data_IF_397155231510
#
_entry.id   IF_397155231510
#
_cell.length_a   1.000
_cell.length_b   1.000
_cell.length_c   1.000
_cell.angle_alpha   90.00
_cell.angle_beta   90.00
_cell.angle_gamma   90.00
#
_symmetry.space_group_name_H-M   'P 1'
#
loop_
_entity.id
_entity.type
_entity.pdbx_description
1 polymer ?
#
# COMPACT_ATOMS: atom_id res chain seq x y z
N UNK A 1 -1.00 -18.83 -2.62
CA UNK A 1 -0.26 -19.82 -2.96
C UNK A 1 1.11 -19.73 -2.21
N UNK A 2 1.31 -20.81 -1.73
CA UNK A 2 3.03 -20.63 -0.57
C UNK A 2 3.62 -21.46 -1.19
N UNK A 3 4.97 -20.93 -1.52
CA UNK A 3 6.38 -21.92 -1.75
C UNK A 3 6.95 -21.98 -0.64
N UNK A 4 8.00 -23.20 -1.01
CA UNK A 4 8.97 -22.85 -0.27
C UNK A 4 10.11 -22.71 -0.74
N UNK A 5 11.10 -21.74 -0.11
CA UNK A 5 12.08 -21.10 -0.25
C UNK A 5 13.03 -21.80 -1.32
N UNK A 6 13.65 -21.81 -2.66
CA UNK A 6 14.50 -22.31 -3.12
C UNK A 6 13.25 -23.55 -4.08
N UNK A 7 12.15 -23.83 -3.93
CA UNK A 7 11.60 -24.17 -4.33
C UNK A 7 11.69 -23.86 -6.54
N UNK A 8 11.91 -25.20 -7.42
CA UNK A 8 11.85 -24.59 -8.85
C UNK A 8 10.51 -23.78 -8.96
N UNK A 9 9.17 -23.60 -8.35
CA UNK A 9 8.65 -23.31 -8.14
C UNK A 9 8.68 -21.85 -8.42
N UNK A 10 9.15 -21.38 -6.94
CA UNK A 10 9.21 -19.94 -6.90
C UNK A 10 10.60 -19.66 -7.86
N UNK A 11 11.16 -20.13 -7.60
CA UNK A 11 12.49 -19.61 -8.76
C UNK A 11 12.41 -19.01 -9.77
N UNK A 12 11.34 -20.08 -10.78
CA UNK A 12 10.24 -19.42 -12.04
C UNK A 12 9.60 -18.31 -11.63
N UNK A 13 9.22 -18.26 -10.48
CA UNK A 13 7.85 -17.55 -10.19
C UNK A 13 8.72 -15.63 -9.73
N UNK A 14 9.90 -16.14 -9.52
CA UNK A 14 10.54 -14.77 -8.99
C UNK A 14 11.56 -14.13 -10.37
N UNK A 15 11.98 -15.14 -11.12
CA UNK A 15 12.53 -15.28 -12.38
C UNK A 15 11.82 -14.39 -13.19
N UNK A 16 10.16 -14.66 -13.46
CA UNK A 16 9.03 -13.99 -13.80
C UNK A 16 8.74 -12.63 -13.35
N UNK A 17 8.68 -12.58 -12.03
CA UNK A 17 8.75 -11.39 -11.32
C UNK A 17 9.68 -10.05 -11.46
N UNK A 18 10.55 -10.71 -11.77
CA UNK A 18 11.87 -9.59 -11.88
C UNK A 18 12.64 -9.48 -13.61
N UNK A 19 11.86 -10.06 -14.29
CA UNK A 19 11.41 -9.61 -15.93
C UNK A 19 10.83 -9.08 -16.05
N UNK A 20 9.48 -8.85 -15.32
CA UNK A 20 8.24 -7.79 -15.65
C UNK A 20 8.41 -6.57 -14.69
N UNK A 21 9.54 -6.61 -13.71
CA UNK A 21 9.67 -5.16 -12.53
C UNK A 21 9.82 -4.08 -13.66
N UNK A 22 9.50 -2.55 -13.81
CA UNK A 22 9.81 -1.91 -14.65
C UNK A 22 10.61 -1.23 -14.11
N UNK A 23 11.44 -0.67 -15.13
CA UNK A 23 12.89 -0.27 -14.95
C UNK A 23 13.19 0.83 -13.97
N UNK A 24 11.79 1.87 -14.31
CA UNK A 24 11.47 3.20 -13.57
C UNK A 24 10.32 2.85 -12.77
N UNK A 25 10.30 3.97 -11.72
CA UNK A 25 9.07 3.56 -10.82
C UNK A 25 7.44 4.26 -11.76
N UNK A 26 7.78 5.10 -12.89
CA UNK A 26 6.26 5.32 -13.80
C UNK A 26 5.95 3.98 -14.48
N UNK A 27 6.49 3.37 -14.48
CA UNK A 27 6.02 1.70 -14.73
C UNK A 27 4.82 1.12 -13.45
N UNK A 28 5.13 1.44 -12.85
CA UNK A 28 3.94 1.12 -11.46
C UNK A 28 2.92 2.70 -11.20
N UNK A 29 2.97 3.43 -11.64
CA UNK A 29 2.06 4.37 -11.57
C UNK A 29 0.48 4.09 -12.10
N UNK A 30 -0.35 4.21 -11.39
CA UNK A 30 -1.71 3.89 -12.35
C UNK A 30 -2.39 5.67 -11.61
N UNK A 31 -2.92 6.67 -13.12
CA UNK A 31 -3.56 7.69 -12.65
C UNK A 31 -4.96 7.17 -12.73
N UNK A 32 -5.39 7.77 -11.51
CA UNK A 32 -6.69 7.45 -11.33
C UNK A 32 -7.64 9.43 -11.71
N UNK A 33 -8.83 8.85 -11.93
CA UNK A 33 -9.26 10.39 -12.32
C UNK A 33 -10.19 10.87 -11.12
N UNK A 34 -10.69 10.28 -10.03
CA UNK A 34 -11.32 10.69 -9.03
C UNK A 34 -11.35 9.49 -8.19
N UNK A 35 -10.67 9.31 -6.99
CA UNK A 35 -10.38 8.12 -5.85
C UNK A 35 -11.60 8.52 -5.08
N UNK A 36 -12.74 8.87 -5.44
CA UNK A 36 -14.01 9.02 -4.37
C UNK A 36 -14.99 8.34 -5.62
N UNK A 37 -14.76 8.09 -7.00
CA UNK A 37 -15.81 7.28 -7.94
C UNK A 37 -14.83 6.65 -8.85
N UNK A 38 -13.80 5.51 -8.86
CA UNK A 38 -12.62 5.04 -9.24
C UNK A 38 -13.55 4.16 -10.91
N UNK A 39 -13.06 4.41 -12.17
CA UNK A 39 -13.70 3.90 -13.27
C UNK A 39 -13.15 2.07 -12.63
N UNK A 40 -14.48 1.18 -13.22
CA UNK A 40 -13.49 -0.08 -13.51
C UNK A 40 -12.35 -0.56 -14.27
N UNK A 41 -12.08 0.01 -15.02
CA UNK A 41 -11.22 0.05 -16.08
C UNK A 41 -9.47 0.90 -15.08
N UNK A 42 -10.36 1.83 -14.66
CA UNK A 42 -8.92 1.97 -13.70
C UNK A 42 -8.51 1.09 -12.87
N UNK A 43 -9.59 0.29 -12.10
CA UNK A 43 -9.74 -0.82 -11.09
C UNK A 43 -8.86 -1.36 -11.81
N UNK A 44 -9.58 -2.57 -12.77
CA UNK A 44 -8.89 -3.12 -13.67
C UNK A 44 -7.00 -2.64 -13.89
N UNK A 45 -6.61 -1.67 -13.98
CA UNK A 45 -5.28 -1.75 -14.32
C UNK A 45 -4.41 -1.53 -12.93
N UNK A 46 -4.94 -0.98 -12.08
CA UNK A 46 -4.44 -1.42 -10.89
C UNK A 46 -4.06 -2.38 -10.47
N UNK A 47 -4.91 -3.43 -10.39
CA UNK A 47 -5.01 -5.35 -10.41
C UNK A 47 -3.79 -5.33 -11.02
N UNK A 48 -3.88 -5.44 -12.43
CA UNK A 48 -2.77 -5.79 -13.41
C UNK A 48 -1.42 -5.66 -13.25
N UNK A 49 -1.11 -4.32 -12.51
CA UNK A 49 0.08 -3.69 -12.11
C UNK A 49 0.39 -4.52 -11.01
N UNK A 50 -0.50 -4.45 -10.12
CA UNK A 50 -0.01 -5.21 -8.56
C UNK A 50 0.20 -6.58 -9.15
N UNK A 51 -0.52 -7.28 -10.13
CA UNK A 51 -0.46 -8.93 -9.87
C UNK A 51 1.21 -9.00 -11.13
N UNK A 52 1.35 -8.49 -11.77
CA UNK A 52 2.98 -7.74 -12.78
C UNK A 52 3.85 -7.59 -11.79
N UNK A 53 3.44 -6.86 -10.77
CA UNK A 53 4.67 -5.64 -9.78
C UNK A 53 4.51 -6.19 -8.69
N UNK A 54 3.96 -6.92 -8.08
CA UNK A 54 3.27 -6.80 -6.62
C UNK A 54 3.11 -5.70 -5.75
N UNK A 55 3.34 -4.33 -6.58
CA UNK A 55 2.81 -2.84 -5.78
C UNK A 55 2.54 -2.37 -6.98
N UNK A 56 2.00 -0.70 -6.51
CA UNK A 56 1.32 -0.08 -7.74
C UNK A 56 1.14 1.07 -6.87
N UNK A 57 1.64 2.39 -7.42
CA UNK A 57 1.35 3.11 -6.88
C UNK A 57 0.31 4.01 -7.93
N UNK A 58 -0.73 4.86 -7.06
CA UNK A 58 -2.16 5.37 -8.05
C UNK A 58 -1.82 6.72 -7.32
N UNK A 59 -1.84 7.30 -8.69
CA UNK A 59 -2.34 9.13 -7.74
C UNK A 59 -3.96 9.12 -8.51
N UNK A 60 -4.01 10.44 -7.84
CA UNK A 60 -5.23 10.65 -8.33
C UNK A 60 -5.43 12.28 -8.57
N UNK A 61 -6.53 12.56 -9.60
CA UNK A 61 -6.57 14.33 -9.62
C UNK A 61 -7.05 14.72 -8.59
N UNK A 62 -8.32 14.36 -8.34
CA UNK A 62 -9.20 14.90 -7.40
C UNK A 62 -8.84 14.18 -6.13
N UNK A 63 -8.64 15.23 -4.60
CA UNK A 63 -8.51 15.02 -3.61
C UNK A 63 -9.63 13.69 -2.68
N UNK A 64 -9.13 12.81 -2.09
CA UNK A 64 -10.27 11.98 -0.95
C UNK A 64 -10.73 13.07 -0.13
N UNK A 65 -12.25 13.30 -0.27
CA UNK A 65 -13.44 13.38 0.73
C UNK A 65 -13.75 12.93 1.75
N UNK A 66 -13.25 11.72 2.12
CA UNK A 66 -13.90 10.71 3.17
C UNK A 66 -12.98 9.71 3.38
N UNK A 67 -12.74 9.17 4.93
CA UNK A 67 -12.57 7.71 4.83
C UNK A 67 -13.56 6.52 4.50
N UNK A 68 -14.19 6.61 4.03
CA UNK A 68 -15.79 6.02 3.63
C UNK A 68 -15.44 5.99 2.23
N UNK A 69 -15.45 6.75 1.57
CA UNK A 69 -14.50 6.81 -0.39
C UNK A 69 -13.01 6.04 0.06
N UNK A 70 -12.35 6.02 0.15
CA UNK A 70 -10.79 5.29 0.54
C UNK A 70 -11.56 4.03 0.64
N UNK A 71 -12.33 3.28 2.29
CA UNK A 71 -12.68 2.07 2.46
C UNK A 71 -13.67 1.71 0.91
N UNK A 72 -14.72 2.31 0.30
CA UNK A 72 -15.01 2.10 -1.32
C UNK A 72 -14.16 1.37 -2.26
N UNK A 73 -13.34 2.66 -2.39
CA UNK A 73 -11.90 2.37 -3.31
C UNK A 73 -11.12 1.09 -2.70
N UNK A 74 -10.59 0.73 -1.66
CA UNK A 74 -9.97 0.07 -1.28
C UNK A 74 -10.42 -1.54 -1.54
N UNK A 75 -12.15 -1.68 -1.42
CA UNK A 75 -12.39 -2.99 -1.11
C UNK A 75 -12.68 -3.24 -3.05
N UNK A 76 -12.85 -1.83 -3.85
CA UNK A 76 -13.02 -2.14 -5.12
C UNK A 76 -11.84 -2.80 -6.00
N UNK A 77 -10.57 -2.52 -5.10
CA UNK A 77 -9.26 -2.98 -5.69
C UNK A 77 -9.04 -4.55 -4.85
N UNK A 78 -10.05 -4.72 -4.12
CA UNK A 78 -10.09 -6.71 -3.61
C UNK A 78 -9.93 -6.43 -2.16
N UNK A 79 -9.26 -5.32 -1.37
CA UNK A 79 -9.18 -5.77 0.09
C UNK A 79 -10.51 -5.87 0.44
N UNK A 80 -11.24 -6.96 0.95
CA UNK A 80 -12.17 -7.48 2.01
C UNK A 80 -11.94 -7.13 3.32
N UNK A 81 -10.85 -7.73 4.24
CA UNK A 81 -10.55 -8.36 5.08
C UNK A 81 -9.36 -7.45 5.55
N UNK A 82 -9.72 -7.07 7.28
CA UNK A 82 -8.93 -5.94 7.52
C UNK A 82 -8.25 -6.53 9.06
N UNK A 83 -7.07 -6.47 9.50
CA UNK A 83 -6.54 -7.02 10.32
C UNK A 83 -7.18 -6.23 11.58
N UNK A 84 -7.80 -6.83 12.54
CA UNK A 84 -7.93 -6.34 13.56
C UNK A 84 -7.43 -5.62 14.58
N UNK A 85 -6.31 -6.19 14.63
CA UNK A 85 -5.52 -5.93 15.50
C UNK A 85 -4.63 -4.67 15.77
N UNK A 86 -4.62 -4.34 14.57
CA UNK A 86 -3.90 -2.68 14.07
C UNK A 86 -5.27 -1.23 14.36
N UNK A 87 -6.38 -1.89 14.32
CA UNK A 87 -7.13 -0.85 13.97
C UNK A 87 -7.07 0.07 14.64
N UNK A 88 -7.44 0.78 14.86
CA UNK A 88 -8.36 2.13 15.55
C UNK A 88 -9.73 2.12 14.86
N UNK A 89 -10.83 2.30 15.77
CA UNK A 89 -12.17 1.64 15.38
C UNK A 89 -12.69 1.48 13.76
N UNK A 90 -12.22 2.09 13.14
CA UNK A 90 -12.54 2.23 11.76
C UNK A 90 -12.14 1.94 10.43
N UNK A 91 -11.46 0.86 10.84
CA UNK A 91 -10.83 0.17 9.84
C UNK A 91 -9.45 1.19 8.68
N UNK A 92 -9.24 2.09 9.13
CA UNK A 92 -8.32 2.94 8.50
C UNK A 92 -7.21 3.66 9.72
N UNK A 93 -6.26 3.61 9.72
CA UNK A 93 -5.05 4.06 10.81
C UNK A 93 -4.70 5.27 10.05
N UNK A 94 -4.43 6.38 11.21
CA UNK A 94 -4.58 7.62 10.69
C UNK A 94 -2.80 8.04 10.92
N UNK A 95 -1.94 8.52 10.07
CA UNK A 95 -0.80 8.49 10.95
C UNK A 95 0.02 9.67 10.96
N UNK A 96 -0.08 10.33 11.73
CA UNK A 96 0.43 11.96 12.13
C UNK A 96 1.14 12.15 12.82
N UNK A 97 2.48 12.90 12.94
CA UNK A 97 2.84 13.26 13.71
C UNK A 97 2.42 14.10 14.99
N UNK A 98 2.62 13.45 16.47
CA UNK A 98 2.16 13.51 17.84
C UNK A 98 2.98 14.38 18.75
N UNK A 99 2.73 15.88 18.67
CA UNK A 99 3.53 16.78 19.10
C UNK A 99 3.80 16.90 20.88
N UNK A 100 2.96 15.56 21.28
CA UNK A 100 3.95 14.86 22.91
C UNK A 100 3.79 13.44 22.87
N UNK A 101 4.54 12.59 21.74
CA UNK A 101 4.49 11.36 21.45
C UNK A 101 5.61 10.96 22.79
N UNK A 102 5.24 10.63 24.22
CA UNK A 102 5.63 10.28 25.23
C UNK A 102 6.02 8.76 24.78
N UNK A 103 5.89 7.77 23.94
CA UNK A 103 5.80 6.71 23.69
C UNK A 103 7.49 6.45 22.45
N UNK A 104 7.59 7.90 21.82
CA UNK A 104 8.85 7.71 20.52
C UNK A 104 8.75 6.78 19.73
N UNK A 105 7.03 6.16 19.45
CA UNK A 105 6.71 5.63 18.66
C UNK A 105 6.93 6.05 17.05
N UNK A 106 7.73 5.33 16.10
CA UNK A 106 8.47 6.39 15.25
C UNK A 106 6.98 6.68 13.76
N UNK A 107 6.06 6.05 13.70
CA UNK A 107 5.52 6.15 12.97
C UNK A 107 4.66 7.52 13.09
N UNK A 108 4.68 7.92 14.19
CA UNK A 108 4.24 9.08 14.69
C UNK A 108 5.05 10.08 14.86
N UNK A 109 6.02 10.16 14.00
CA UNK A 109 7.60 11.10 14.59
C UNK A 109 7.68 11.04 13.04
N UNK A 110 8.65 12.23 12.79
CA UNK A 110 9.33 12.97 11.86
C UNK A 110 10.90 12.25 11.49
N UNK A 111 10.59 10.92 12.18
CA UNK A 111 12.11 9.97 12.34
C UNK A 111 11.90 9.26 10.98
N UNK A 112 12.95 9.13 10.85
CA UNK A 112 13.36 7.73 9.29
C UNK A 112 12.62 6.47 9.77
N UNK A 113 12.08 5.88 9.03
CA UNK A 113 11.47 4.43 9.10
C UNK A 113 12.83 3.80 8.03
N UNK A 114 13.75 2.60 9.14
CA UNK A 114 14.28 1.41 8.74
C UNK A 114 14.01 0.51 7.77
N UNK A 115 14.28 0.19 6.69
CA UNK A 115 13.82 -0.98 5.98
C UNK A 115 13.03 -1.95 6.43
N UNK A 116 11.89 -2.73 7.03
CA UNK A 116 11.10 -3.06 7.27
C UNK A 116 9.98 -3.55 6.68
N UNK A 117 9.35 -4.87 7.04
CA UNK A 117 8.22 -5.36 7.11
C UNK A 117 6.79 -5.18 7.71
N UNK A 118 5.65 -5.40 7.54
CA UNK A 118 4.80 -4.81 8.13
C UNK A 118 4.10 -6.11 8.49
N UNK A 119 3.99 -5.84 9.27
CA UNK A 119 3.35 -7.66 10.13
C UNK A 119 3.55 -8.38 10.29
N UNK A 120 5.29 -8.55 10.66
CA UNK A 120 6.42 -9.92 10.69
C UNK A 120 6.18 -10.35 11.88
N UNK A 121 4.98 -9.49 12.67
CA UNK A 121 4.95 -10.24 14.47
C UNK A 121 3.87 -10.83 14.57
N UNK A 122 3.05 -10.65 13.49
CA UNK A 122 2.11 -11.28 13.87
C UNK A 122 1.66 -12.52 12.59
N UNK A 123 0.75 -13.92 14.25
CA UNK A 123 0.41 -14.88 13.76
C UNK A 123 0.46 -15.28 12.51
N UNK A 124 -0.42 -14.40 11.87
CA UNK A 124 -1.28 -13.92 10.34
C UNK A 124 -0.78 -13.10 9.68
N UNK A 125 -0.06 -13.70 8.34
CA UNK A 125 0.67 -12.84 7.24
C UNK A 125 -0.17 -11.81 6.64
N UNK A 126 -0.10 -10.82 7.14
CA UNK A 126 -0.69 -9.13 5.96
C UNK A 126 -0.33 -9.51 4.78
N UNK A 127 -1.85 -9.57 4.09
CA UNK A 127 -1.39 -10.25 2.69
C UNK A 127 -1.26 -8.70 2.09
N UNK A 128 -1.55 -7.60 2.27
CA UNK A 128 -1.30 -6.54 1.51
C UNK A 128 -1.70 -4.86 2.33
N UNK A 129 -0.88 -3.99 1.93
CA UNK A 129 -0.73 -2.97 2.42
C UNK A 129 -1.67 -1.74 1.28
N UNK A 130 -2.18 -0.77 1.47
CA UNK A 130 -2.74 0.58 1.05
C UNK A 130 -2.25 1.46 2.01
N UNK A 131 -1.38 2.46 1.26
CA UNK A 131 -0.72 3.78 1.99
C UNK A 131 -2.00 4.84 1.16
N UNK A 132 -2.80 6.05 2.01
CA UNK A 132 -2.83 7.28 1.01
C UNK A 132 -2.33 7.75 1.70
N UNK A 133 -1.28 9.18 0.77
CA UNK A 133 -0.86 10.07 1.47
C UNK A 133 -1.93 11.50 1.62
N UNK A 134 -2.69 12.20 2.37
CA UNK A 134 -3.34 12.85 2.47
C UNK A 134 -2.81 14.24 2.31
N UNK A 135 -1.24 14.51 3.18
CA UNK A 135 -0.48 15.49 3.10
C UNK A 135 0.48 15.60 2.90
N UNK A 136 1.04 15.62 2.11
CA UNK A 136 2.76 15.27 1.51
C UNK A 136 3.74 16.78 2.29
N UNK A 137 4.35 15.48 2.09
CA UNK A 137 5.27 16.12 3.43
C UNK A 137 5.86 17.67 2.25
N UNK A 138 6.45 18.93 3.07
CA UNK A 138 7.16 19.86 2.48
C UNK A 138 8.50 19.59 1.85
N UNK A 139 9.37 18.64 2.72
CA UNK A 139 10.45 18.40 2.93
C UNK A 139 10.58 16.51 3.30
N UNK A 140 11.50 15.55 2.63
CA UNK A 140 11.62 14.26 3.23
C UNK A 140 9.71 13.60 2.75
N UNK A 141 9.90 12.61 3.31
CA UNK A 141 9.02 11.32 3.52
C UNK A 141 8.59 10.52 2.06
N UNK A 142 9.85 10.28 1.65
CA UNK A 142 10.11 9.44 0.52
C UNK A 142 9.93 8.24 0.84
N UNK A 143 9.10 7.08 0.20
CA UNK A 143 9.28 6.01 0.02
C UNK A 143 10.06 5.35 -0.95
N UNK A 144 11.04 4.53 -0.98
CA UNK A 144 11.75 3.73 -1.77
C UNK A 144 11.85 2.28 -2.04
#
# INVERSE_FOLDING_TARGET
>A
MIFTAKSAEFLRWAEEKERNIPHNIDGIIVNIHDINNVKISEIAKIKETINKCNSCIYSSKIALKSNTNLLKFVQSVGMRTYDRNNIESNEISTITPLENNKINYIPYTDKSLNWHTDGYYDKKSIFSWLLHCVHPATHGGENY
#
